data_IF_312376752246
#
_entry.id   IF_312376752246
#
_cell.length_a   1.000
_cell.length_b   1.000
_cell.length_c   1.000
_cell.angle_alpha   90.00
_cell.angle_beta   90.00
_cell.angle_gamma   90.00
#
_symmetry.space_group_name_H-M   'P 1'
#
loop_
_entity.id
_entity.type
_entity.pdbx_description
1 polymer ?
#
# COMPACT_ATOMS: atom_id res chain seq x y z
N UNK A 1 7.21 5.51 -12.26
CA UNK A 1 7.77 4.69 -13.48
C UNK A 1 7.81 3.17 -13.23
N UNK A 2 6.60 2.90 -14.01
CA UNK A 2 6.37 1.19 -14.08
C UNK A 2 7.28 0.86 -15.28
N UNK A 3 8.63 0.87 -14.55
CA UNK A 3 9.61 0.37 -16.17
C UNK A 3 9.83 -0.89 -16.56
N UNK A 4 8.93 -1.75 -15.94
CA UNK A 4 8.86 -3.40 -16.08
C UNK A 4 7.58 -3.82 -16.20
N UNK A 5 6.40 -2.70 -16.67
CA UNK A 5 5.30 -3.38 -16.80
C UNK A 5 4.49 -4.44 -15.39
N UNK A 6 5.29 -4.24 -14.40
CA UNK A 6 4.62 -4.97 -12.93
C UNK A 6 3.50 -4.47 -12.44
N UNK A 7 3.39 -3.38 -12.52
CA UNK A 7 1.61 -2.34 -12.13
C UNK A 7 0.58 -3.03 -13.01
N UNK A 8 0.94 -3.24 -14.54
CA UNK A 8 -0.49 -3.42 -15.63
C UNK A 8 -0.13 -5.09 -15.25
N UNK A 9 0.50 -6.06 -15.25
CA UNK A 9 0.39 -7.24 -14.58
C UNK A 9 -0.19 -7.59 -13.03
N UNK A 10 0.31 -6.70 -12.39
CA UNK A 10 -0.34 -6.69 -10.99
C UNK A 10 -2.01 -6.94 -11.09
N UNK A 11 -2.41 -5.79 -11.59
CA UNK A 11 -4.16 -5.37 -12.16
C UNK A 11 -4.39 -6.56 -12.99
N UNK A 12 -3.74 -6.92 -14.07
CA UNK A 12 -4.65 -8.10 -14.41
C UNK A 12 -4.85 -9.05 -13.82
N UNK A 13 -3.85 -9.46 -12.78
CA UNK A 13 -3.94 -10.65 -11.60
C UNK A 13 -5.51 -10.37 -11.30
N UNK A 14 -5.26 -8.98 -10.60
CA UNK A 14 -6.52 -8.53 -10.11
C UNK A 14 -8.04 -8.64 -10.68
N UNK A 15 -8.05 -8.52 -11.96
CA UNK A 15 -9.51 -9.25 -12.91
C UNK A 15 -9.96 -10.25 -13.43
N UNK A 16 -8.62 -11.31 -13.30
CA UNK A 16 -9.17 -12.39 -13.73
C UNK A 16 -10.10 -12.81 -13.23
N UNK A 17 -10.82 -12.51 -12.14
CA UNK A 17 -12.10 -13.06 -11.41
C UNK A 17 -13.11 -12.33 -11.37
N UNK A 18 -12.99 -11.23 -12.58
CA UNK A 18 -14.27 -10.03 -12.47
C UNK A 18 -12.91 -8.38 -12.24
N UNK A 19 -14.38 -7.76 -11.89
CA UNK A 19 -14.17 -6.48 -11.90
C UNK A 19 -14.31 -6.21 -9.99
N UNK A 20 -12.68 -5.83 -9.63
CA UNK A 20 -12.33 -5.87 -8.18
C UNK A 20 -13.46 -4.99 -7.39
N UNK A 21 -14.21 -4.18 -7.72
CA UNK A 21 -15.01 -3.63 -6.83
C UNK A 21 -16.41 -4.43 -6.42
N UNK A 22 -16.67 -5.05 -7.82
CA UNK A 22 -17.56 -5.92 -7.32
C UNK A 22 -17.41 -7.13 -6.61
N UNK A 23 -16.20 -7.47 -6.48
CA UNK A 23 -15.82 -8.71 -5.62
C UNK A 23 -15.66 -8.21 -4.38
N UNK A 24 -15.27 -6.65 -3.89
CA UNK A 24 -15.00 -6.40 -2.39
C UNK A 24 -16.78 -5.94 -1.71
N UNK A 25 -17.70 -5.83 -3.20
CA UNK A 25 -18.92 -5.61 -2.88
C UNK A 25 -19.67 -6.62 -2.12
N UNK A 26 -19.50 -7.90 -2.82
CA UNK A 26 -20.21 -9.05 -3.07
C UNK A 26 -19.64 -10.21 -1.89
N UNK A 27 -18.59 -9.30 -1.23
CA UNK A 27 -17.88 -9.85 0.86
C UNK A 27 -16.81 -10.78 -0.14
N UNK A 28 -15.97 -10.42 -0.49
CA UNK A 28 -14.46 -10.75 -0.76
C UNK A 28 -13.81 -10.78 0.36
N UNK A 29 -12.93 -11.71 0.87
CA UNK A 29 -12.09 -11.77 1.87
C UNK A 29 -11.03 -12.06 1.65
N UNK A 30 -9.78 -11.68 2.45
CA UNK A 30 -8.58 -12.22 2.51
C UNK A 30 -8.11 -13.70 1.76
N UNK A 31 -8.57 -14.73 3.04
CA UNK A 31 -8.47 -16.29 3.05
C UNK A 31 -9.37 -16.72 1.27
N UNK A 32 -9.85 -15.89 1.06
CA UNK A 32 -10.51 -16.29 -0.58
C UNK A 32 -9.03 -15.95 -1.46
N UNK A 33 -8.26 -15.34 -1.34
CA UNK A 33 -6.93 -14.73 -2.22
C UNK A 33 -6.26 -16.12 -2.55
N UNK A 34 -6.09 -15.97 -3.81
CA UNK A 34 -4.78 -16.62 -4.31
C UNK A 34 -3.27 -16.13 -3.82
N UNK A 35 -2.45 -16.71 -3.71
CA UNK A 35 -1.00 -16.53 -3.55
C UNK A 35 -0.53 -15.44 -4.46
N UNK A 36 -0.87 -15.39 -5.88
CA UNK A 36 -0.52 -14.11 -6.80
C UNK A 36 -1.34 -13.12 -6.38
N UNK A 37 -2.51 -13.08 -6.55
CA UNK A 37 -3.62 -12.45 -5.45
C UNK A 37 -3.30 -11.27 -4.84
N UNK A 38 -2.93 -11.99 -3.65
CA UNK A 38 -2.35 -11.60 -2.04
C UNK A 38 -1.06 -10.44 -2.33
N UNK A 39 -0.05 -11.31 -3.83
CA UNK A 39 1.18 -10.55 -3.89
C UNK A 39 0.62 -8.94 -5.11
N UNK A 40 0.31 -9.07 -5.94
CA UNK A 40 -0.61 -8.16 -6.42
C UNK A 40 -0.80 -7.34 -5.64
N UNK A 41 -2.06 -7.55 -4.71
CA UNK A 41 -2.58 -6.59 -3.80
C UNK A 41 -1.43 -5.72 -2.54
N UNK A 42 -0.14 -6.82 -2.38
CA UNK A 42 0.65 -5.91 -1.74
C UNK A 42 1.32 -4.98 -2.13
N UNK A 43 1.70 -5.61 -3.75
CA UNK A 43 2.40 -4.36 -4.40
C UNK A 43 2.22 -3.32 -4.82
N UNK A 44 0.48 -3.39 -5.49
CA UNK A 44 -0.27 -2.44 -5.42
C UNK A 44 -0.73 -1.30 -4.49
N UNK A 45 -0.12 -2.09 -2.88
CA UNK A 45 -0.36 -0.95 -2.17
C UNK A 45 0.08 -0.22 -1.53
N UNK A 46 1.92 -1.18 -1.72
CA UNK A 46 3.12 -0.48 -1.47
C UNK A 46 3.46 0.89 -2.77
N UNK A 47 3.06 0.63 -4.38
CA UNK A 47 3.15 1.66 -5.17
C UNK A 47 1.99 2.68 -5.01
N UNK A 48 0.72 2.40 -4.11
CA UNK A 48 -0.34 3.20 -4.10
C UNK A 48 0.18 4.29 -3.22
N UNK A 49 0.99 3.69 -1.75
CA UNK A 49 1.60 4.68 -0.79
C UNK A 49 3.21 5.49 -1.11
N UNK A 50 3.74 4.41 -2.61
CA UNK A 50 4.84 5.49 -2.74
C UNK A 50 4.98 6.73 -3.87
N UNK A 51 4.34 5.75 -4.34
CA UNK A 51 3.93 6.75 -6.60
C UNK A 51 2.90 7.57 -6.08
N UNK A 52 1.77 7.45 -5.48
CA UNK A 52 0.27 8.25 -5.50
C UNK A 52 0.02 9.34 -4.17
N UNK A 53 0.75 9.02 -3.43
CA UNK A 53 1.14 9.62 -2.29
C UNK A 53 0.66 10.85 -2.03
N UNK A 54 1.69 11.63 -2.75
CA UNK A 54 1.54 13.46 -3.08
C UNK A 54 0.48 13.90 -4.20
N UNK A 55 -0.62 12.72 -4.74
CA UNK A 55 -1.54 12.77 -5.47
C UNK A 55 -2.78 13.43 -4.35
N UNK A 56 -4.05 14.20 -5.10
CA UNK A 56 -5.07 14.44 -4.26
C UNK A 56 -5.77 13.05 -3.93
N UNK A 57 -5.32 11.82 -4.73
CA UNK A 57 -6.14 10.37 -4.81
C UNK A 57 -5.48 9.63 -3.45
N UNK A 58 -3.74 10.16 -3.01
CA UNK A 58 -3.12 9.39 -2.35
C UNK A 58 -3.59 9.56 -0.99
N UNK A 59 -2.88 8.12 0.28
CA UNK A 59 -3.59 8.38 1.44
C UNK A 59 -3.89 9.38 2.37
N UNK A 60 -4.16 9.58 2.82
CA UNK A 60 -4.73 10.65 3.72
C UNK A 60 -3.69 10.24 5.13
N UNK A 61 -3.48 8.96 5.81
CA UNK A 61 -2.97 8.29 6.97
C UNK A 61 -1.63 8.46 6.84
N UNK A 62 -1.44 7.82 5.61
CA UNK A 62 0.15 7.79 4.96
C UNK A 62 0.74 9.36 5.00
N UNK A 63 0.08 10.17 4.38
CA UNK A 63 0.70 11.20 3.90
C UNK A 63 0.97 12.04 5.14
N UNK A 64 0.00 11.67 6.65
CA UNK A 64 -0.23 12.26 7.87
C UNK A 64 1.28 12.29 8.18
N UNK A 65 1.56 10.61 8.64
CA UNK A 65 2.84 10.05 9.05
C UNK A 65 4.00 10.24 8.36
N UNK A 66 4.33 10.45 7.22
CA UNK A 66 5.45 10.58 6.16
C UNK A 66 5.53 11.89 6.70
N UNK A 67 4.73 13.32 6.16
CA UNK A 67 4.91 14.27 6.75
C UNK A 67 5.27 14.70 7.72
N UNK A 68 5.23 13.69 8.85
CA UNK A 68 5.78 13.85 9.88
C UNK A 68 7.25 12.96 10.41
N UNK A 69 7.57 12.68 8.96
CA UNK A 69 9.10 11.91 9.07
C UNK A 69 9.08 10.48 9.59
N UNK A 70 7.84 9.87 9.48
CA UNK A 70 7.97 8.20 10.02
C UNK A 70 7.85 7.98 8.43
N UNK A 71 9.06 6.70 8.22
CA UNK A 71 9.14 5.83 6.99
C UNK A 71 8.04 4.85 7.02
N UNK A 72 7.84 4.29 5.96
CA UNK A 72 7.00 3.14 5.57
C UNK A 72 7.42 2.00 5.92
N UNK A 73 6.67 1.01 7.29
CA UNK A 73 7.52 0.22 7.61
C UNK A 73 7.23 -0.74 7.17
N UNK A 74 6.58 -1.67 7.03
CA UNK A 74 5.96 -2.65 6.42
C UNK A 74 3.90 -2.89 6.21
N UNK A 75 3.97 -3.69 5.20
CA UNK A 75 2.49 -3.99 4.74
C UNK A 75 1.78 -4.87 5.18
N UNK A 76 0.94 -5.11 5.82
CA UNK A 76 0.21 -6.74 6.74
C UNK A 76 -0.76 -6.97 5.76
N UNK A 77 -0.99 -7.85 5.58
CA UNK A 77 -1.77 -8.62 4.83
C UNK A 77 -2.73 -8.88 5.85
N UNK A 78 -3.86 -8.87 5.48
CA UNK A 78 -5.10 -9.53 6.30
C UNK A 78 -5.10 -9.08 7.94
N UNK A 79 -4.63 -7.52 8.06
CA UNK A 79 -4.59 -7.26 9.84
C UNK A 79 -5.47 -6.41 10.30
N UNK A 80 -6.72 -6.40 9.10
CA UNK A 80 -7.99 -5.52 10.10
C UNK A 80 -8.95 -6.28 8.90
N UNK A 81 -9.81 -7.44 9.28
CA UNK A 81 -10.72 -8.43 9.11
C UNK A 81 -12.17 -7.69 9.52
N UNK A 82 -12.50 -6.66 9.82
CA UNK A 82 -13.67 -5.79 9.95
C UNK A 82 -14.62 -5.54 8.61
N UNK A 83 -15.78 -5.28 8.73
CA UNK A 83 -16.44 -4.71 7.37
C UNK A 83 -15.55 -3.82 7.04
N UNK A 84 -15.61 -2.64 7.72
CA UNK A 84 -14.57 -1.49 7.73
C UNK A 84 -13.36 -1.77 6.81
N UNK A 85 -12.32 -2.56 7.55
CA UNK A 85 -10.68 -2.82 6.77
C UNK A 85 -11.15 -3.66 5.46
N UNK A 86 -12.26 -4.41 5.33
CA UNK A 86 -12.42 -5.29 4.31
C UNK A 86 -12.81 -3.75 3.27
N UNK A 87 -13.91 -2.78 3.49
CA UNK A 87 -14.41 -2.36 2.30
C UNK A 87 -13.09 -1.03 1.68
N UNK A 88 -12.78 -0.69 2.96
CA UNK A 88 -11.33 0.55 2.82
C UNK A 88 -10.15 0.33 2.01
N UNK A 89 -9.69 -0.72 2.36
CA UNK A 89 -8.04 -1.59 2.36
C UNK A 89 -7.67 -3.03 1.86
N UNK A 90 -9.41 -3.54 1.61
CA UNK A 90 -9.01 -4.83 1.52
C UNK A 90 -8.25 -5.76 2.73
N UNK A 91 -8.73 -5.64 3.92
CA UNK A 91 -8.22 -5.75 4.39
C UNK A 91 -6.64 -5.45 5.06
N UNK A 92 -5.72 -4.90 4.24
CA UNK A 92 -4.14 -4.40 4.15
C UNK A 92 -4.46 -3.19 5.34
N UNK A 93 -3.22 -3.48 6.47
CA UNK A 93 -2.57 -2.94 7.24
C UNK A 93 -1.46 -1.95 7.20
N UNK A 94 -1.10 -1.08 7.53
CA UNK A 94 0.45 -0.73 7.49
C UNK A 94 1.22 0.15 8.85
N UNK A 95 2.33 -0.72 9.07
CA UNK A 95 2.86 0.13 9.77
C UNK A 95 3.93 0.92 9.25
N UNK A 96 3.90 2.53 10.37
CA UNK A 96 4.73 3.89 10.02
C UNK A 96 5.65 3.33 11.02
N UNK A 97 6.62 3.92 10.74
CA UNK A 97 7.96 4.01 12.23
C UNK A 97 8.57 5.10 12.22
N UNK A 98 8.30 5.78 13.59
CA UNK A 98 9.21 7.03 13.90
C UNK A 98 10.96 6.40 14.34
N UNK A 99 11.75 7.07 13.25
CA UNK A 99 13.49 6.57 14.31
C UNK A 99 13.46 7.94 14.90
N UNK A 100 13.52 8.46 15.93
CA UNK A 100 13.51 9.66 16.39
C UNK A 100 15.02 10.78 15.96
N UNK A 101 16.06 10.05 15.54
CA UNK A 101 16.95 10.42 14.89
C UNK A 101 17.01 10.58 13.04
N UNK A 102 15.77 10.33 12.88
CA UNK A 102 15.72 10.13 10.77
C UNK A 102 14.60 11.04 10.86
N UNK A 103 13.47 11.64 12.20
CA UNK A 103 12.57 12.08 11.59
C UNK A 103 12.17 13.67 10.97
N UNK A 104 13.60 14.03 10.99
CA UNK A 104 13.97 15.68 10.29
C UNK A 104 14.26 15.26 8.85
N UNK A 105 15.38 14.38 8.49
CA UNK A 105 15.78 13.63 7.50
C UNK A 105 14.88 13.35 6.66
N UNK A 106 13.52 12.67 7.21
CA UNK A 106 12.93 12.23 6.44
C UNK A 106 11.68 13.02 5.97
N UNK A 107 11.19 13.77 7.21
CA UNK A 107 10.42 14.96 6.96
C UNK A 107 11.11 15.72 5.81
N UNK A 108 11.81 16.12 5.49
CA UNK A 108 13.00 17.05 4.52
C UNK A 108 12.31 16.32 3.19
N UNK A 109 13.10 14.98 2.95
CA UNK A 109 12.48 14.13 2.05
C UNK A 109 11.24 13.80 1.35
N UNK A 110 10.05 13.71 2.66
CA UNK A 110 9.02 13.67 2.46
C UNK A 110 8.45 15.47 1.29
N UNK A 111 9.26 16.56 1.96
CA UNK A 111 8.30 17.27 1.30
C UNK A 111 9.03 17.67 0.06
N UNK A 112 10.63 16.91 -0.15
CA UNK A 112 11.12 16.85 -1.55
C UNK A 112 10.16 15.96 -2.69
N UNK A 113 9.18 15.49 -2.09
CA UNK A 113 8.61 14.36 -3.10
C UNK A 113 9.58 12.60 -2.85
N UNK A 114 10.11 12.46 -1.70
CA UNK A 114 10.27 11.30 -1.90
C UNK A 114 10.23 10.67 -1.14
N UNK A 115 9.68 9.28 -0.63
CA UNK A 115 9.43 8.34 0.26
C UNK A 115 10.12 7.45 0.79
N UNK A 116 10.68 7.51 1.98
CA UNK A 116 11.42 6.59 2.71
C UNK A 116 10.60 5.31 3.34
N UNK A 117 11.21 4.18 2.69
CA UNK A 117 10.43 3.26 3.32
C UNK A 117 11.63 2.14 3.51
N UNK A 118 11.06 0.67 4.28
CA UNK A 118 12.26 -0.42 4.80
C UNK A 118 12.53 -0.91 3.76
N UNK A 119 13.59 -1.47 3.81
CA UNK A 119 14.33 -2.22 2.40
C UNK A 119 13.75 -3.75 2.21
N UNK A 120 12.68 -4.39 3.09
CA UNK A 120 11.89 -5.20 3.39
C UNK A 120 11.09 -5.18 2.07
N UNK A 121 9.94 -4.29 2.06
CA UNK A 121 9.57 -3.33 1.19
C UNK A 121 10.44 -3.67 -0.70
N UNK A 122 11.67 -3.46 -0.81
CA UNK A 122 12.01 -4.07 -1.86
C UNK A 122 11.93 -5.06 -2.38
N UNK A 123 11.35 -6.34 -2.21
CA UNK A 123 10.72 -7.48 -2.64
C UNK A 123 9.44 -7.89 -2.86
N UNK A 124 8.50 -6.39 -3.01
CA UNK A 124 7.39 -6.70 -3.39
C UNK A 124 6.83 -5.80 -4.74
#
# INVERSE_FOLDING_TARGET
>A
EDKKGRIAAALKVLSKNGEWSKRISSGWKPDQASDEEKKALMFLCFVYLTQLIHSPRGDSVGRFHMANGAKLHNINWAADLSKKGLAQSSAIMVNYLYELDKVEDNHEKFVHKQVVYSRGLNSL
#
